data_IF_568040924376
#
_entry.id   IF_568040924376
#
_cell.length_a   1.000
_cell.length_b   1.000
_cell.length_c   1.000
_cell.angle_alpha   90.00
_cell.angle_beta   90.00
_cell.angle_gamma   90.00
#
_symmetry.space_group_name_H-M   'P 1'
#
loop_
_entity.id
_entity.type
_entity.pdbx_description
1 polymer ?
#
# COMPACT_ATOMS: atom_id res chain seq x y z
N UNK A 1 -21.24 -0.24 10.19
CA UNK A 1 -21.89 0.42 8.69
C UNK A 1 -20.34 0.50 8.44
N UNK A 2 -19.97 -0.51 7.44
CA UNK A 2 -18.52 -0.32 6.66
C UNK A 2 -18.64 0.64 5.75
N UNK A 3 -17.98 1.57 5.28
CA UNK A 3 -18.19 2.48 4.58
C UNK A 3 -17.04 2.06 3.21
N UNK A 4 -17.29 0.97 2.45
CA UNK A 4 -16.09 0.67 1.97
C UNK A 4 -15.46 2.06 1.15
N UNK A 5 -14.42 2.58 1.09
CA UNK A 5 -13.90 3.69 0.65
C UNK A 5 -13.21 3.15 -0.48
N UNK A 6 -14.04 2.93 -1.49
CA UNK A 6 -13.38 2.84 -2.79
C UNK A 6 -12.60 3.49 -2.94
N UNK A 7 -10.73 3.18 -3.58
CA UNK A 7 -9.66 4.08 -3.87
C UNK A 7 -10.19 4.80 -4.96
N UNK A 8 -9.60 6.37 -4.81
CA UNK A 8 -9.59 6.50 -6.34
C UNK A 8 -9.27 6.51 -7.25
N UNK A 9 -9.39 7.14 -8.62
CA UNK A 9 -9.51 5.81 -10.15
C UNK A 9 -8.04 5.88 -10.37
N UNK A 10 -7.11 6.85 -9.47
CA UNK A 10 -5.55 6.71 -9.58
C UNK A 10 -5.05 5.62 -9.48
N UNK A 11 -5.44 5.43 -7.81
CA UNK A 11 -5.21 4.21 -6.77
C UNK A 11 -5.78 3.06 -7.57
N UNK A 12 -6.73 2.83 -7.95
CA UNK A 12 -7.59 1.79 -9.20
C UNK A 12 -6.29 1.14 -10.36
N UNK A 13 -6.20 2.26 -10.97
CA UNK A 13 -5.32 2.38 -11.39
C UNK A 13 -4.22 1.79 -11.57
N UNK A 14 -3.18 2.32 -10.51
CA UNK A 14 -1.85 1.72 -9.80
C UNK A 14 -2.18 0.14 -9.28
N UNK A 15 -2.88 -0.12 -8.17
CA UNK A 15 -3.04 -1.61 -7.94
C UNK A 15 -3.30 -2.37 -9.10
N UNK A 16 -4.32 -1.96 -10.43
CA UNK A 16 -4.51 -2.49 -11.32
C UNK A 16 -2.76 -3.03 -11.94
N UNK A 17 -2.12 -2.03 -11.95
CA UNK A 17 -0.57 -2.30 -13.08
C UNK A 17 0.26 -2.72 -12.15
N UNK A 18 0.03 -2.90 -10.50
CA UNK A 18 0.98 -3.74 -9.54
C UNK A 18 0.32 -5.10 -9.91
N UNK A 19 -0.42 -5.34 -9.62
CA UNK A 19 -1.05 -6.76 -10.03
C UNK A 19 -0.97 -7.81 -11.25
N UNK A 20 -0.25 -6.35 -12.33
CA UNK A 20 -0.15 -7.12 -13.55
C UNK A 20 1.55 -7.25 -13.62
N UNK A 21 1.97 -7.14 -12.30
CA UNK A 21 3.53 -7.62 -12.45
C UNK A 21 3.70 -8.92 -12.25
N UNK A 22 4.68 -9.40 -12.89
CA UNK A 22 4.93 -10.54 -12.53
C UNK A 22 6.08 -10.35 -11.61
N UNK A 23 6.15 -11.52 -11.21
CA UNK A 23 6.99 -12.15 -9.44
C UNK A 23 8.42 -11.31 -9.70
N UNK A 24 9.26 -11.36 -11.16
CA UNK A 24 10.24 -11.20 -11.78
C UNK A 24 10.40 -9.49 -11.41
N UNK A 25 9.80 -9.20 -11.87
CA UNK A 25 9.53 -7.89 -11.97
C UNK A 25 9.66 -6.84 -10.51
N UNK A 26 9.29 -7.94 -9.68
CA UNK A 26 9.34 -7.48 -8.06
C UNK A 26 10.60 -7.69 -7.63
N UNK A 27 11.19 -8.46 -7.99
CA UNK A 27 12.79 -8.78 -7.92
C UNK A 27 13.93 -7.75 -8.34
N UNK A 28 13.66 -6.98 -9.34
CA UNK A 28 14.66 -5.94 -9.93
C UNK A 28 14.73 -4.89 -9.18
N UNK A 29 15.93 -4.74 -8.89
CA UNK A 29 16.21 -3.18 -7.85
C UNK A 29 16.04 -3.47 -6.53
N UNK A 30 15.78 -2.40 -6.18
CA UNK A 30 15.10 -2.43 -5.15
C UNK A 30 13.51 -2.26 -4.62
N UNK A 31 12.91 -2.40 -5.54
CA UNK A 31 11.51 -2.93 -5.40
C UNK A 31 10.53 -3.44 -4.36
N UNK A 32 11.27 -4.48 -3.83
CA UNK A 32 10.27 -5.12 -2.83
C UNK A 32 10.91 -4.31 -1.57
N UNK A 33 11.57 -3.59 -1.88
CA UNK A 33 12.37 -2.96 -0.03
C UNK A 33 11.75 -1.72 -0.20
N UNK A 34 11.71 -1.09 -1.13
CA UNK A 34 10.60 0.09 -1.34
C UNK A 34 9.19 0.01 -0.94
N UNK A 35 8.48 -1.20 -1.68
CA UNK A 35 6.97 -1.91 -1.51
C UNK A 35 6.84 -2.08 0.34
N UNK A 36 8.11 -2.96 1.11
CA UNK A 36 8.35 -3.17 2.21
C UNK A 36 8.30 -2.16 3.45
N UNK A 37 8.39 -0.86 2.61
CA UNK A 37 8.80 0.37 3.51
C UNK A 37 7.46 1.04 3.39
N UNK A 38 6.52 1.26 2.29
CA UNK A 38 5.45 1.89 1.73
C UNK A 38 4.67 0.81 3.14
N UNK A 39 4.76 -0.51 3.05
CA UNK A 39 3.93 -1.27 3.86
C UNK A 39 4.04 -0.83 5.34
N UNK A 40 5.09 -0.73 5.69
CA UNK A 40 5.23 0.08 7.34
C UNK A 40 5.11 1.43 7.22
N UNK A 41 4.35 2.12 6.20
CA UNK A 41 4.31 3.34 6.53
C UNK A 41 2.83 3.63 6.50
N UNK A 42 1.98 2.40 5.90
CA UNK A 42 0.57 2.40 6.05
C UNK A 42 0.42 1.87 7.16
N UNK A 43 1.06 0.77 8.18
CA UNK A 43 0.59 0.35 9.13
C UNK A 43 0.83 1.60 10.51
N UNK A 44 1.68 2.39 10.32
CA UNK A 44 2.01 3.11 11.05
C UNK A 44 0.89 3.77 11.18
N UNK A 45 0.97 4.62 9.77
CA UNK A 45 -0.21 5.93 9.67
C UNK A 45 -1.72 5.39 10.29
N UNK A 46 -2.03 4.12 10.47
CA UNK A 46 -3.32 3.25 10.58
C UNK A 46 -3.34 3.08 12.05
N UNK A 47 -1.78 2.88 12.85
CA UNK A 47 -1.87 2.63 14.08
C UNK A 47 -1.64 4.42 15.21
N UNK A 48 -1.24 5.10 14.30
CA UNK A 48 -1.13 6.69 14.56
C UNK A 48 -2.93 7.04 14.69
N UNK A 49 -3.12 7.01 13.67
CA UNK A 49 -4.83 7.77 13.34
C UNK A 49 -5.67 7.05 14.56
N UNK A 50 -5.25 5.91 14.78
CA UNK A 50 -6.77 4.81 15.60
C UNK A 50 -6.18 4.75 17.05
N UNK A 51 -5.26 4.86 17.96
CA UNK A 51 -4.18 4.87 18.72
C UNK A 51 -3.94 3.41 19.14
N UNK A 52 -3.66 2.48 18.77
CA UNK A 52 -3.54 1.12 18.91
C UNK A 52 -2.84 0.76 18.43
N UNK A 53 -1.92 -0.26 19.11
CA UNK A 53 -0.61 -0.83 19.03
C UNK A 53 -1.00 -2.13 17.79
N UNK A 54 -0.50 -2.03 16.57
CA UNK A 54 -0.19 -3.16 15.35
C UNK A 54 0.84 -3.57 15.54
N UNK A 55 0.10 -5.35 15.39
CA UNK A 55 1.89 -5.96 15.06
C UNK A 55 2.05 -5.80 13.53
N UNK A 56 3.75 -5.94 13.94
CA UNK A 56 4.80 -5.66 12.61
C UNK A 56 3.98 -6.51 11.24
N UNK A 57 4.33 -5.64 10.22
CA UNK A 57 3.71 -6.01 8.85
C UNK A 57 4.73 -7.73 8.62
N UNK A 58 3.69 -8.14 8.17
CA UNK A 58 4.36 -9.51 8.05
C UNK A 58 5.15 -9.72 7.12
N UNK A 59 6.39 -10.18 6.99
CA UNK A 59 7.19 -10.89 5.32
C UNK A 59 6.84 -11.37 4.57
N UNK A 60 6.30 -10.83 3.95
CA UNK A 60 5.39 -11.88 2.37
C UNK A 60 6.23 -11.80 1.22
N UNK A 61 6.06 -13.09 0.68
CA UNK A 61 6.45 -12.97 -1.13
C UNK A 61 6.26 -12.36 -1.98
N UNK A 62 7.01 -11.74 -2.68
CA UNK A 62 6.77 -11.07 -4.27
C UNK A 62 5.09 -11.26 -4.60
N UNK A 63 4.68 -12.24 -4.48
CA UNK A 63 3.36 -12.25 -4.81
C UNK A 63 2.00 -11.69 -4.45
N UNK A 64 2.77 -11.37 -3.38
CA UNK A 64 1.38 -10.97 -2.11
C UNK A 64 1.37 -9.72 -2.15
N UNK A 65 3.33 -8.89 -2.69
CA UNK A 65 3.01 -7.26 -2.36
C UNK A 65 1.80 -6.79 -2.17
N UNK A 66 1.38 -6.76 -3.59
CA UNK A 66 0.35 -5.73 -4.34
C UNK A 66 -1.08 -5.81 -3.43
N UNK A 67 -1.28 -7.44 -3.03
CA UNK A 67 -2.16 -7.43 -2.29
C UNK A 67 -2.05 -6.97 -0.72
N UNK A 68 -0.99 -6.69 -0.41
CA UNK A 68 -0.53 -6.42 0.96
C UNK A 68 -0.72 -5.06 1.05
N UNK A 69 -0.42 -4.39 0.16
CA UNK A 69 -0.33 -2.78 -0.09
C UNK A 69 -1.90 -2.52 -0.05
N UNK A 70 -2.27 -3.16 -0.84
CA UNK A 70 -4.11 -2.88 -0.97
C UNK A 70 -4.66 -2.80 0.32
N UNK A 71 -4.32 -4.05 0.90
CA UNK A 71 -5.03 -3.99 2.49
C UNK A 71 -4.54 -3.02 3.52
N UNK A 72 -3.45 -3.06 3.79
CA UNK A 72 -2.78 -1.86 4.63
C UNK A 72 -3.54 -0.48 4.16
N UNK A 73 -3.29 -0.25 3.06
CA UNK A 73 -4.28 1.22 2.31
C UNK A 73 -6.06 1.24 2.74
N UNK A 74 -6.55 -0.10 2.70
CA UNK A 74 -7.79 0.48 3.33
C UNK A 74 -8.23 -0.07 4.64
N UNK A 75 -6.94 -0.51 5.25
CA UNK A 75 -7.03 -0.46 7.05
C UNK A 75 -6.84 0.86 7.27
N UNK A 76 -6.21 1.85 6.96
CA UNK A 76 -5.56 3.32 7.37
C UNK A 76 -6.60 4.33 7.08
N UNK A 77 -7.21 4.21 5.54
CA UNK A 77 -8.62 4.52 5.40
C UNK A 77 -9.51 4.29 6.68
N UNK A 78 -9.85 2.84 7.20
CA UNK A 78 -10.83 2.11 7.94
C UNK A 78 -10.20 2.54 9.54
N UNK A 79 -9.13 3.40 9.65
CA UNK A 79 -8.78 3.83 11.15
C UNK A 79 -8.98 5.40 10.83
N UNK A 80 -9.33 5.80 10.23
CA UNK A 80 -9.54 7.45 9.64
C UNK A 80 -8.49 8.35 9.41
N UNK A 81 -7.84 7.54 9.23
CA UNK A 81 -6.32 8.45 7.79
C UNK A 81 -7.65 9.15 6.83
N UNK A 82 -6.75 10.15 6.44
CA UNK A 82 -7.33 10.98 5.49
C UNK A 82 -6.91 10.33 3.99
N UNK A 83 -8.01 10.02 3.08
CA UNK A 83 -7.46 9.28 1.61
C UNK A 83 -6.94 10.21 1.16
N UNK A 84 -6.55 11.20 0.81
CA UNK A 84 -5.37 11.83 0.58
C UNK A 84 -3.79 11.89 0.84
N UNK A 85 -3.57 11.36 2.47
CA UNK A 85 -2.57 10.83 2.80
C UNK A 85 -2.45 9.40 2.50
N UNK A 86 -3.26 8.62 2.34
CA UNK A 86 -3.25 7.34 2.09
C UNK A 86 -2.58 7.38 0.20
N UNK A 87 -3.12 7.99 -0.34
CA UNK A 87 -2.72 8.07 -1.87
C UNK A 87 -1.48 8.84 -1.82
N UNK A 88 -0.74 9.83 -1.48
CA UNK A 88 0.42 10.94 -1.37
C UNK A 88 1.32 9.19 -1.28
N UNK A 89 1.15 8.31 -0.02
CA UNK A 89 2.13 7.45 0.35
C UNK A 89 2.25 6.65 -0.94
N UNK A 90 1.22 5.97 -1.43
CA UNK A 90 1.10 4.82 -2.35
C UNK A 90 1.24 5.59 -4.11
N UNK A 91 1.28 6.72 -4.27
CA UNK A 91 1.65 7.79 -5.37
C UNK A 91 2.90 7.94 -5.79
N UNK A 92 3.74 8.16 -4.61
CA UNK A 92 5.28 8.06 -3.90
C UNK A 92 6.22 6.63 -4.10
N UNK A 93 5.45 5.71 -4.09
CA UNK A 93 5.56 4.26 -4.37
C UNK A 93 5.44 4.46 -6.21
N UNK A 94 4.69 4.73 -6.15
CA UNK A 94 4.29 4.56 -7.64
C UNK A 94 5.17 5.42 -8.85
N UNK A 95 5.66 6.47 -8.33
CA UNK A 95 6.93 7.49 -9.00
C UNK A 95 8.22 6.54 -8.63
N UNK A 96 8.52 5.77 -7.70
CA UNK A 96 9.76 5.25 -7.44
C UNK A 96 9.44 3.65 -8.21
N UNK A 97 8.64 3.21 -8.13
CA UNK A 97 8.32 1.48 -9.16
C UNK A 97 8.56 2.55 -10.53
N UNK A 98 8.71 3.63 -11.39
CA UNK A 98 8.40 4.05 -12.59
C UNK A 98 6.66 3.83 -12.88
N UNK A 99 5.85 3.49 -11.94
CA UNK A 99 4.58 3.25 -12.49
C UNK A 99 3.96 4.46 -13.35
N UNK A 100 4.38 4.98 -14.42
CA UNK A 100 3.59 6.37 -15.34
C UNK A 100 2.25 5.75 -16.35
#
# INVERSE_FOLDING_TARGET
MTSTTTPGPQLTDLFRRLWAWNVSSWQHGDRIELARVTLRRLAAMASDSDGLARPDVPDVGPHALADQLFVLAADALGSGCSTEAVEAVLLDLGGALRLR
#
